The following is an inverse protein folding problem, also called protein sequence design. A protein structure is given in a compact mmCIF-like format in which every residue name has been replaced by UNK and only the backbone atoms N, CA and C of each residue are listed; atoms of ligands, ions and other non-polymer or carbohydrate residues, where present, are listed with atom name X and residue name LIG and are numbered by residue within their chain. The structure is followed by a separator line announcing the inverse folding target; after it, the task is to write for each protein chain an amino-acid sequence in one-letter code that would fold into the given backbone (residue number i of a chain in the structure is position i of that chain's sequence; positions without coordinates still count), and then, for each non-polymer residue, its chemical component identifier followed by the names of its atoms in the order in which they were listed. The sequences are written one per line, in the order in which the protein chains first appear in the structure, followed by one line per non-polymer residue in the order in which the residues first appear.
data_IF_942364767324
#
_entry.id   IF_942364767324
#
_cell.length_a   1.000
_cell.length_b   1.000
_cell.length_c   1.000
_cell.angle_alpha   90.00
_cell.angle_beta   90.00
_cell.angle_gamma   90.00
#
_symmetry.space_group_name_H-M   'P 1'
#
loop_
_entity.id
_entity.type
_entity.pdbx_description
1 polymer ?
#
# COMPACT_ATOMS: atom_id res chain seq x y z
N UNK A 1 17.90 37.62 55.91
CA UNK A 1 19.21 37.09 54.83
C UNK A 1 19.31 35.83 53.66
N UNK A 2 18.83 36.23 52.45
CA UNK A 2 18.29 34.92 51.31
C UNK A 2 19.93 34.29 51.02
N UNK A 3 19.74 32.95 51.11
CA UNK A 3 20.32 32.22 49.73
C UNK A 3 19.27 30.90 49.66
N UNK A 4 19.15 31.64 48.79
CA UNK A 4 17.94 30.05 47.80
C UNK A 4 18.84 29.15 46.98
N UNK A 5 19.23 27.74 47.14
CA UNK A 5 20.22 27.50 46.06
C UNK A 5 18.94 26.70 44.87
N UNK A 6 19.03 27.16 43.89
CA UNK A 6 18.07 26.30 42.51
C UNK A 6 18.75 25.47 42.41
N UNK A 7 17.69 23.96 42.60
CA UNK A 7 17.71 22.92 42.28
C UNK A 7 16.82 22.98 41.09
N UNK A 8 17.70 23.02 39.72
CA UNK A 8 16.77 22.65 38.26
C UNK A 8 16.27 21.18 37.98
N UNK A 9 15.26 21.13 38.35
CA UNK A 9 14.80 19.96 37.46
C UNK A 9 13.91 20.13 35.90
N UNK A 10 14.92 18.87 35.65
CA UNK A 10 14.91 19.28 34.26
C UNK A 10 13.22 18.98 33.72
N UNK A 11 12.40 19.91 33.08
CA UNK A 11 11.96 19.98 32.02
C UNK A 11 12.02 18.27 30.72
N UNK A 12 11.64 17.48 30.88
CA UNK A 12 11.35 16.59 29.93
C UNK A 12 9.95 15.70 30.11
N UNK A 13 9.30 16.28 29.60
CA UNK A 13 7.87 15.75 29.54
C UNK A 13 7.52 16.31 27.71
N UNK A 14 7.47 14.90 26.58
CA UNK A 14 7.00 15.29 25.66
C UNK A 14 5.99 16.34 25.34
N UNK A 15 5.53 17.55 24.33
CA UNK A 15 4.99 18.30 23.98
C UNK A 15 3.78 17.37 22.87
N UNK A 16 3.42 16.38 23.40
CA UNK A 16 2.58 15.89 22.74
C UNK A 16 1.09 16.64 22.52
N UNK A 17 1.16 17.67 21.85
CA UNK A 17 -0.22 18.55 21.74
C UNK A 17 -1.41 17.32 21.17
N UNK A 18 -2.74 17.48 21.99
CA UNK A 18 -3.83 16.61 21.73
C UNK A 18 -3.94 17.26 19.78
N UNK A 19 -4.92 16.29 19.31
CA UNK A 19 -5.16 16.34 18.17
C UNK A 19 -6.32 15.40 17.63
N UNK A 20 -7.52 16.01 16.42
CA UNK A 20 -8.54 15.48 15.98
C UNK A 20 -7.81 14.33 15.22
N UNK A 21 -8.18 13.16 15.78
CA UNK A 21 -7.87 12.02 15.14
C UNK A 21 -7.29 10.96 16.02
N UNK A 22 -6.82 11.53 16.89
CA UNK A 22 -5.81 10.99 18.09
C UNK A 22 -7.04 9.47 19.15
N UNK A 23 -6.28 8.68 19.43
CA UNK A 23 -6.96 8.15 19.96
C UNK A 23 -6.09 7.88 21.76
N UNK A 24 -7.04 8.15 22.97
CA UNK A 24 -6.60 8.65 24.07
C UNK A 24 -7.32 7.39 24.94
N UNK A 25 -6.75 7.20 26.44
CA UNK A 25 -7.58 6.64 27.13
C UNK A 25 -7.67 6.94 28.43
N UNK A 26 -8.71 6.66 29.39
CA UNK A 26 -8.72 7.70 30.50
C UNK A 26 -9.96 6.92 31.25
N UNK A 27 -9.82 6.77 32.54
CA UNK A 27 -11.11 6.54 33.91
C UNK A 27 -12.56 7.56 33.14
N UNK A 28 -13.25 6.98 33.42
CA UNK A 28 -15.21 7.49 33.45
C UNK A 28 -14.98 8.23 34.31
N UNK A 29 -15.08 9.71 34.60
CA UNK A 29 -15.27 10.55 35.52
C UNK A 29 -16.80 10.71 36.04
N UNK A 30 -17.48 10.89 34.96
CA UNK A 30 -19.36 10.74 35.55
C UNK A 30 -20.06 10.28 34.28
N UNK A 31 -21.12 9.50 34.59
CA UNK A 31 -21.88 9.14 33.72
C UNK A 31 -23.31 9.37 33.42
N UNK A 32 -23.30 10.29 32.53
CA UNK A 32 -24.99 10.55 32.45
C UNK A 32 -26.18 9.90 31.44
N UNK A 33 -26.98 10.18 31.11
CA UNK A 33 -28.21 9.71 29.88
C UNK A 33 -27.30 10.70 28.70
N UNK A 34 -26.80 11.72 29.08
CA UNK A 34 -26.57 12.66 28.33
C UNK A 34 -25.46 12.62 27.16
N UNK A 35 -24.52 12.81 28.43
CA UNK A 35 -22.77 13.15 28.07
C UNK A 35 -22.15 11.97 29.32
N UNK A 36 -21.23 11.38 28.61
CA UNK A 36 -20.19 11.00 29.69
C UNK A 36 -18.32 11.75 29.44
N UNK A 37 -18.13 12.14 30.87
CA UNK A 37 -17.04 12.54 31.00
C UNK A 37 -16.07 11.68 31.34
N UNK A 38 -14.53 11.73 30.71
CA UNK A 38 -13.53 10.71 30.58
C UNK A 38 -11.91 12.03 31.29
N UNK A 39 -11.34 11.25 32.14
CA UNK A 39 -10.44 11.81 32.54
C UNK A 39 -8.92 11.44 31.58
N UNK A 40 -8.54 12.33 30.43
CA UNK A 40 -7.35 12.67 29.44
C UNK A 40 -6.35 13.31 29.84
N UNK A 41 -6.18 13.68 31.57
CA UNK A 41 -4.84 13.83 32.29
C UNK A 41 -3.76 13.65 31.36
N UNK A 42 -2.50 13.96 30.64
CA UNK A 42 -2.74 15.50 31.07
C UNK A 42 -3.26 16.71 30.04
N UNK A 43 -3.83 16.04 28.96
CA UNK A 43 -4.93 17.16 27.62
C UNK A 43 -6.27 17.27 28.68
N UNK A 44 -6.21 17.05 29.33
CA UNK A 44 -8.06 17.72 29.49
C UNK A 44 -9.00 16.49 29.98
N UNK A 45 -10.27 17.02 30.19
CA UNK A 45 -11.25 16.15 30.32
C UNK A 45 -12.11 15.83 28.78
N UNK A 46 -11.96 14.74 28.50
CA UNK A 46 -12.94 14.41 27.47
C UNK A 46 -14.49 14.33 27.47
N UNK A 47 -15.32 14.20 26.56
CA UNK A 47 -16.58 14.61 26.14
C UNK A 47 -17.25 13.37 25.35
N UNK A 48 -18.29 12.66 25.82
CA UNK A 48 -19.18 11.57 24.26
C UNK A 48 -20.68 12.48 24.86
N UNK A 49 -21.21 12.48 24.00
CA UNK A 49 -22.39 13.28 23.79
C UNK A 49 -23.46 12.54 22.64
N UNK A 50 -24.28 13.32 22.30
CA UNK A 50 -25.47 12.95 20.86
C UNK A 50 -25.33 12.01 20.79
N UNK A 51 -24.84 12.01 19.23
CA UNK A 51 -24.29 10.49 18.33
C UNK A 51 -23.68 9.99 18.76
N UNK A 52 -22.40 10.08 19.56
CA UNK A 52 -21.57 9.42 19.69
C UNK A 52 -21.87 8.72 21.14
N UNK A 53 -22.38 9.68 21.86
CA UNK A 53 -23.25 8.54 23.10
C UNK A 53 -24.09 7.57 22.81
N UNK A 54 -24.80 7.72 21.79
CA UNK A 54 -25.84 6.53 20.90
C UNK A 54 -25.21 5.15 20.51
N UNK A 55 -23.65 5.85 20.32
CA UNK A 55 -23.34 4.70 19.52
C UNK A 55 -22.07 3.73 20.61
N UNK A 56 -21.93 4.56 21.91
CA UNK A 56 -21.52 3.97 22.58
C UNK A 56 -21.96 3.24 23.86
N UNK A 57 -23.71 3.57 23.37
CA UNK A 57 -24.61 2.45 25.04
C UNK A 57 -23.90 1.14 24.64
N UNK A 58 -23.64 0.55 23.90
CA UNK A 58 -23.05 -1.38 24.26
C UNK A 58 -21.95 -1.48 24.96
N UNK A 59 -20.89 -0.34 24.54
CA UNK A 59 -19.77 -0.52 25.23
C UNK A 59 -19.62 0.41 27.01
N UNK A 60 -20.92 1.20 26.98
CA UNK A 60 -20.89 1.71 28.21
C UNK A 60 -21.58 1.00 29.00
N UNK A 61 -22.51 -0.24 28.36
CA UNK A 61 -23.68 -0.82 29.30
C UNK A 61 -23.26 -1.55 30.45
N UNK A 62 -21.80 -2.37 30.48
CA UNK A 62 -21.40 -2.83 31.66
C UNK A 62 -20.18 -2.12 32.42
N UNK A 63 -20.12 -0.96 32.22
CA UNK A 63 -18.88 0.01 32.63
C UNK A 63 -19.31 0.94 33.32
N UNK A 64 -18.62 1.82 34.60
CA UNK A 64 -19.17 2.47 35.71
C UNK A 64 -17.75 3.20 35.88
N UNK A 65 -17.95 4.58 36.46
CA UNK A 65 -17.50 5.75 36.83
C UNK A 65 -15.98 4.43 37.72
N UNK A 66 -14.94 5.69 37.06
CA UNK A 66 -13.41 4.70 37.24
C UNK A 66 -12.85 3.64 36.31
N UNK A 67 -13.89 3.25 35.40
CA UNK A 67 -13.59 2.41 34.56
C UNK A 67 -12.82 2.97 33.52
N UNK A 68 -11.55 2.26 33.15
CA UNK A 68 -10.82 3.18 31.43
C UNK A 68 -11.78 2.79 30.40
N UNK A 69 -11.85 3.93 30.08
CA UNK A 69 -12.30 4.09 27.94
C UNK A 69 -11.17 4.13 26.97
N UNK A 70 -11.71 3.82 25.87
CA UNK A 70 -10.27 4.67 25.08
C UNK A 70 -11.67 4.96 23.86
N UNK A 71 -10.91 6.16 23.16
CA UNK A 71 -11.52 6.94 22.71
C UNK A 71 -10.52 7.83 21.28
N UNK A 72 -11.57 8.00 20.41
CA UNK A 72 -10.79 8.74 19.58
C UNK A 72 -11.39 10.72 19.58
N UNK A 73 -10.36 11.48 19.61
CA UNK A 73 -10.56 12.42 19.49
C UNK A 73 -11.26 13.01 18.10
N UNK A 74 -12.17 13.55 18.44
CA UNK A 74 -13.63 13.82 17.36
C UNK A 74 -13.39 15.35 17.04
N UNK A 75 -12.85 16.06 18.28
CA UNK A 75 -13.04 17.70 17.98
C UNK A 75 -12.13 18.14 19.66
N UNK A 76 -11.31 19.31 19.55
CA UNK A 76 -10.40 19.63 20.30
C UNK A 76 -10.67 20.94 20.80
N UNK A 77 -11.80 21.82 20.41
CA UNK A 77 -11.73 23.20 20.40
C UNK A 77 -13.40 23.72 20.68
N UNK A 78 -14.05 22.95 21.50
CA UNK A 78 -15.29 23.60 21.48
C UNK A 78 -15.62 24.12 23.06
N UNK A 79 -16.72 24.92 22.89
CA UNK A 79 -16.93 26.63 23.96
C UNK A 79 -16.89 26.14 25.30
N UNK A 80 -16.83 24.82 25.78
CA UNK A 80 -17.08 24.48 27.05
C UNK A 80 -15.73 24.23 27.68
N UNK A 81 -14.26 23.90 26.45
CA UNK A 81 -13.13 23.46 26.64
C UNK A 81 -12.71 22.03 26.93
N UNK A 82 -13.94 21.19 26.85
CA UNK A 82 -13.97 19.50 26.68
C UNK A 82 -13.14 19.22 25.23
N UNK A 83 -12.98 17.61 25.43
CA UNK A 83 -12.14 16.95 24.14
C UNK A 83 -13.53 16.33 23.68
N UNK A 84 -13.85 16.40 22.65
CA UNK A 84 -14.99 15.32 21.96
C UNK A 84 -14.39 14.30 21.55
N UNK A 85 -14.99 13.03 22.19
CA UNK A 85 -14.64 12.01 21.79
C UNK A 85 -15.38 11.02 21.49
N UNK A 86 -15.56 10.01 20.53
CA UNK A 86 -16.27 8.53 19.84
C UNK A 86 -15.02 7.83 20.52
N UNK A 87 -15.88 6.81 21.76
CA UNK A 87 -15.44 5.45 22.15
C UNK A 87 -15.41 4.60 20.80
N UNK A 88 -14.19 3.91 21.91
CA UNK A 88 -13.77 2.23 20.65
C UNK A 88 -14.35 1.53 21.54
N UNK A 89 -14.62 0.54 21.35
CA UNK A 89 -15.25 -0.65 22.21
C UNK A 89 -13.72 -2.03 22.24
N UNK A 90 -14.20 -2.47 23.39
CA UNK A 90 -13.32 -3.35 23.64
C UNK A 90 -12.37 -4.09 22.48
N UNK A 91 -12.88 -4.48 21.54
CA UNK A 91 -12.05 -4.97 20.53
C UNK A 91 -11.36 -4.54 19.67
N UNK A 92 -10.94 -3.09 19.82
CA UNK A 92 -10.47 -2.27 19.54
C UNK A 92 -8.69 -2.71 19.57
N UNK A 93 -8.40 -3.01 20.78
CA UNK A 93 -7.08 -3.64 20.93
C UNK A 93 -6.91 -4.76 20.42
N UNK A 94 -7.93 -5.81 20.32
CA UNK A 94 -7.79 -7.41 19.63
C UNK A 94 -7.76 -7.09 18.06
N UNK A 95 -8.53 -5.15 17.74
CA UNK A 95 -8.61 -4.96 16.29
C UNK A 95 -6.75 -4.76 15.92
N UNK A 96 -6.40 -4.04 16.55
CA UNK A 96 -4.89 -4.08 16.22
C UNK A 96 -3.62 -4.99 16.63
N UNK A 97 -4.15 -5.67 17.23
CA UNK A 97 -3.65 -6.79 17.63
C UNK A 97 -3.46 -8.04 15.88
N UNK A 98 -4.16 -7.86 15.62
CA UNK A 98 -4.82 -9.00 14.15
C UNK A 98 -4.51 -8.18 13.17
N UNK A 99 -4.56 -6.93 13.23
CA UNK A 99 -3.94 -5.91 11.98
C UNK A 99 -2.07 -6.13 12.06
N UNK A 100 -1.73 -5.95 13.28
CA UNK A 100 0.21 -6.25 14.13
C UNK A 100 0.13 -7.88 13.22
N UNK A 101 -0.55 -8.71 13.49
CA UNK A 101 -0.16 -10.08 13.00
C UNK A 101 -0.78 -10.51 11.37
N UNK A 102 -1.52 -9.24 10.60
CA UNK A 102 -1.53 -9.73 9.39
C UNK A 102 -0.60 -8.94 8.60
N UNK A 103 0.10 -8.00 9.16
CA UNK A 103 1.18 -7.56 8.63
C UNK A 103 2.40 -8.19 8.32
N UNK A 104 2.56 -8.75 9.70
CA UNK A 104 3.79 -9.90 9.95
C UNK A 104 4.10 -10.89 9.54
N UNK A 105 2.55 -11.49 8.91
CA UNK A 105 2.55 -12.35 7.94
C UNK A 105 2.53 -12.42 6.84
N UNK A 106 2.67 -10.98 6.26
CA UNK A 106 2.93 -10.66 4.63
C UNK A 106 1.91 -11.37 4.22
N UNK A 107 0.65 -11.43 4.27
CA UNK A 107 -0.42 -12.14 3.66
C UNK A 107 -1.30 -11.19 3.02
N UNK A 108 -2.03 -11.54 1.82
CA UNK A 108 -2.67 -10.72 0.96
C UNK A 108 -4.12 -10.91 1.55
N UNK A 109 -4.96 -10.23 1.80
CA UNK A 109 -6.55 -10.46 1.89
C UNK A 109 -7.68 -9.78 1.22
N UNK A 110 -8.82 -10.03 0.94
CA UNK A 110 -9.78 -8.95 0.42
C UNK A 110 -10.38 -8.12 1.48
N UNK A 111 -10.94 -6.64 0.74
CA UNK A 111 -11.24 -5.67 1.61
C UNK A 111 -12.36 -5.35 0.50
N UNK A 112 -13.10 -5.15 1.41
CA UNK A 112 -15.09 -4.39 0.89
C UNK A 112 -14.48 -3.17 1.08
N UNK A 113 -14.60 -2.37 -0.42
CA UNK A 113 -14.41 -1.01 -0.61
C UNK A 113 -16.18 -0.34 -0.28
N UNK A 114 -16.15 0.74 0.85
CA UNK A 114 -17.17 1.22 1.05
C UNK A 114 -17.19 2.47 0.67
N UNK A 115 -16.18 3.74 0.08
CA UNK A 115 -16.47 4.92 -0.38
C UNK A 115 -15.31 4.62 -0.84
N UNK A 116 -15.02 6.17 -1.88
CA UNK A 116 -14.25 6.66 -2.75
C UNK A 116 -13.81 8.04 -2.39
N UNK A 117 -12.88 8.68 -2.39
CA UNK A 117 -12.31 10.40 -2.47
C UNK A 117 -11.45 10.34 -3.25
N UNK A 118 -11.06 11.74 -4.19
CA UNK A 118 -10.06 11.92 -4.75
C UNK A 118 -8.72 11.78 -4.57
N UNK A 119 -8.02 11.33 -3.38
CA UNK A 119 -7.30 10.43 -2.69
C UNK A 119 -6.93 9.06 -3.18
N UNK A 120 -8.05 8.27 -2.90
CA UNK A 120 -8.10 6.65 -2.65
C UNK A 120 -9.33 6.18 -2.66
N UNK A 121 -9.53 4.89 -1.86
CA UNK A 121 -10.54 3.95 -1.67
C UNK A 121 -10.43 4.19 0.13
N UNK A 122 -11.60 4.18 0.26
CA UNK A 122 -12.15 3.39 1.75
C UNK A 122 -12.42 2.80 1.87
N UNK A 123 -11.97 1.74 2.98
CA UNK A 123 -12.47 -0.16 3.70
C UNK A 123 -12.63 -0.10 4.90
N UNK A 124 -12.71 -1.11 5.29
CA UNK A 124 -13.25 -0.91 6.69
C UNK A 124 -12.74 -2.81 6.98
N UNK A 125 -11.71 -2.82 7.79
CA UNK A 125 -11.05 -4.06 8.36
C UNK A 125 -11.54 -4.09 9.60
N UNK A 126 -12.29 -5.20 9.90
CA UNK A 126 -12.89 -4.97 11.50
C UNK A 126 -13.34 -3.85 11.99
N UNK A 127 -13.25 -3.34 13.29
CA UNK A 127 -13.67 -2.31 13.36
C UNK A 127 -13.12 -0.92 12.97
N UNK A 128 -12.05 -1.25 12.09
CA UNK A 128 -11.13 -0.18 11.74
C UNK A 128 -10.97 0.36 10.79
N UNK A 129 -11.56 1.58 10.16
CA UNK A 129 -11.15 2.12 9.08
C UNK A 129 -10.42 2.42 8.44
N UNK A 130 -9.73 1.96 7.06
CA UNK A 130 -7.73 1.82 6.75
C UNK A 130 -8.50 3.02 5.22
N UNK A 131 -7.54 2.64 4.60
CA UNK A 131 -7.45 4.00 3.24
C UNK A 131 -6.36 3.31 2.91
N UNK A 132 -6.86 3.04 1.29
CA UNK A 132 -5.92 2.56 0.27
C UNK A 132 -5.34 4.05 -1.16
N UNK A 133 -4.50 4.46 -0.75
CA UNK A 133 -4.56 5.48 -0.98
C UNK A 133 -4.41 5.09 -3.02
N UNK A 134 -4.69 6.24 -3.82
CA UNK A 134 -4.78 5.54 -5.50
C UNK A 134 -2.88 5.64 -6.12
N UNK A 135 -1.73 5.40 -5.42
CA UNK A 135 -0.37 5.15 -5.27
C UNK A 135 -0.22 3.98 -5.11
N UNK A 136 -0.72 3.68 -4.99
CA UNK A 136 -0.97 2.31 -3.66
C UNK A 136 -2.29 0.99 -4.59
N UNK A 137 -2.85 1.38 -5.35
CA UNK A 137 -3.41 0.59 -6.01
C UNK A 137 -2.80 -0.01 -7.25
N UNK A 138 -2.99 -1.40 -7.53
CA UNK A 138 -2.30 -1.56 -8.84
C UNK A 138 -2.25 -1.22 -10.27
N UNK A 139 -1.36 -1.52 -10.96
CA UNK A 139 -1.24 -0.73 -11.77
C UNK A 139 -2.46 -0.64 -13.16
N UNK A 140 -2.99 -2.01 -12.86
CA UNK A 140 -4.32 -2.22 -13.60
C UNK A 140 -5.81 -1.33 -13.42
N UNK A 141 -5.80 -1.07 -12.07
CA UNK A 141 -6.88 -0.10 -11.08
C UNK A 141 -5.84 1.08 -11.47
N UNK A 142 -4.90 1.38 -11.62
CA UNK A 142 -4.31 3.04 -11.47
C UNK A 142 -5.59 3.54 -12.53
N UNK A 143 -6.16 5.09 -11.88
CA UNK A 143 -6.92 5.57 -13.53
C UNK A 143 -6.33 6.50 -13.81
N UNK A 144 -6.13 6.47 -14.81
CA UNK A 144 -5.16 6.65 -15.88
C UNK A 144 -6.40 7.74 -16.82
N UNK A 145 -5.85 9.45 -16.04
CA UNK A 145 -6.81 10.45 -16.15
C UNK A 145 -5.78 11.56 -17.28
N UNK A 146 -6.30 11.99 -18.48
CA UNK A 146 -6.25 12.94 -18.80
C UNK A 146 -5.78 14.33 -18.05
N UNK A 147 -4.76 15.29 -17.56
CA UNK A 147 -4.92 16.44 -16.88
C UNK A 147 -4.69 16.38 -15.71
N UNK A 148 -5.16 14.84 -14.46
CA UNK A 148 -5.01 14.98 -13.66
C UNK A 148 -6.10 14.97 -12.85
N UNK A 149 -7.38 15.96 -13.76
CA UNK A 149 -8.52 16.52 -13.15
C UNK A 149 -9.29 15.52 -11.56
N UNK A 150 -9.57 16.36 -10.52
CA UNK A 150 -9.45 15.26 -8.98
C UNK A 150 -10.99 14.78 -9.21
N UNK A 151 -12.20 15.32 -9.77
CA UNK A 151 -13.45 14.89 -10.55
C UNK A 151 -13.49 13.80 -11.44
N UNK A 152 -12.57 13.58 -12.15
CA UNK A 152 -12.49 12.44 -13.35
C UNK A 152 -11.84 11.08 -12.63
N UNK A 153 -10.78 11.31 -11.57
CA UNK A 153 -10.28 10.63 -10.64
C UNK A 153 -11.02 9.77 -9.89
N UNK A 154 -12.15 10.33 -9.13
CA UNK A 154 -13.28 10.17 -8.30
C UNK A 154 -14.20 9.37 -8.82
N UNK A 155 -14.76 10.08 -10.04
CA UNK A 155 -15.93 9.06 -10.85
C UNK A 155 -15.32 7.32 -10.96
N UNK A 156 -13.70 7.17 -11.28
CA UNK A 156 -13.47 6.14 -11.88
C UNK A 156 -13.30 5.23 -10.69
N UNK A 157 -13.19 5.97 -9.54
CA UNK A 157 -12.71 5.40 -8.18
C UNK A 157 -14.10 5.32 -7.43
N UNK A 158 -15.53 5.84 -7.61
CA UNK A 158 -16.54 5.17 -7.11
C UNK A 158 -16.67 3.88 -8.20
N UNK A 159 -16.31 3.26 -9.00
CA UNK A 159 -16.47 1.73 -9.52
C UNK A 159 -16.40 1.34 -8.66
N UNK A 160 -15.03 0.77 -7.94
CA UNK A 160 -14.74 0.08 -6.94
C UNK A 160 -15.80 -0.05 -6.06
N UNK A 161 -16.62 1.21 -5.14
CA UNK A 161 -17.31 0.89 -4.14
C UNK A 161 -18.47 -0.22 -4.34
N UNK A 162 -18.37 -0.75 -2.95
CA UNK A 162 -18.85 -1.98 -2.69
C UNK A 162 -18.47 -3.39 -3.43
N UNK A 163 -17.29 -3.56 -4.08
CA UNK A 163 -16.11 -4.52 -4.58
C UNK A 163 -15.06 -4.55 -3.79
N UNK A 164 -15.13 -6.11 -4.10
CA UNK A 164 -13.72 -6.77 -3.07
C UNK A 164 -12.54 -6.34 -3.82
N UNK A 165 -11.60 -5.94 -3.23
CA UNK A 165 -10.19 -5.56 -4.02
C UNK A 165 -9.23 -6.81 -2.71
N UNK A 166 -7.99 -7.15 -3.43
CA UNK A 166 -7.13 -8.31 -2.64
C UNK A 166 -5.86 -7.18 -2.90
N UNK A 167 -5.80 -7.06 -1.19
CA UNK A 167 -4.82 -5.85 -0.62
C UNK A 167 -4.06 -6.66 0.42
N UNK A 168 -2.44 -5.62 1.26
CA UNK A 168 -1.79 -6.06 2.28
C UNK A 168 -1.64 -4.73 2.85
N UNK A 169 -1.35 -4.95 4.46
CA UNK A 169 -1.15 -3.76 4.89
C UNK A 169 -0.17 -3.60 4.87
N UNK A 170 -0.07 -1.87 4.14
CA UNK A 170 1.37 -1.23 4.14
C UNK A 170 1.70 -0.17 5.61
N UNK A 171 0.89 0.09 5.81
CA UNK A 171 1.41 0.87 7.17
C UNK A 171 0.05 1.10 8.38
N UNK A 172 0.48 0.88 9.83
CA UNK A 172 -0.66 1.16 10.27
C UNK A 172 0.10 1.51 11.66
N UNK A 173 -0.86 2.88 12.46
CA UNK A 173 -0.95 3.56 13.83
C UNK A 173 -1.94 3.54 14.80
N UNK A 174 -1.93 2.80 15.51
CA UNK A 174 -3.10 2.60 16.72
C UNK A 174 -3.31 3.92 17.47
N UNK A 175 -2.63 4.48 17.45
CA UNK A 175 -2.39 6.15 17.93
C UNK A 175 -3.16 7.25 17.25
N UNK A 176 -3.30 6.89 16.15
CA UNK A 176 -4.11 7.72 15.38
C UNK A 176 -5.20 7.20 14.54
N UNK A 177 -5.34 5.85 14.80
CA UNK A 177 -6.60 5.28 14.05
C UNK A 177 -5.70 5.43 12.68
N UNK A 178 -4.81 5.35 12.00
CA UNK A 178 -4.60 5.24 11.04
C UNK A 178 -3.99 3.67 10.25
N UNK A 179 -4.46 3.29 9.40
CA UNK A 179 -4.69 2.21 8.83
C UNK A 179 -4.34 2.49 6.95
N UNK A 180 -3.33 1.94 6.51
CA UNK A 180 -3.11 1.99 4.82
C UNK A 180 -3.09 0.82 4.09
N UNK A 181 -3.74 0.19 3.29
CA UNK A 181 -3.33 -0.74 2.73
C UNK A 181 -2.69 -0.56 1.33
N UNK A 182 -2.63 -1.28 0.66
CA UNK A 182 -1.51 -1.60 -0.54
C UNK A 182 -1.82 -2.54 -1.57
N UNK A 183 -2.58 -2.53 -2.74
CA UNK A 183 -2.75 -3.60 -3.91
C UNK A 183 -1.41 -3.85 -4.78
N UNK A 184 -0.95 -2.86 -4.54
CA UNK A 184 0.86 -2.55 -5.35
C UNK A 184 1.52 -3.93 -4.45
N UNK A 185 1.60 -4.13 -3.29
CA UNK A 185 2.25 -4.91 -2.50
C UNK A 185 2.07 -6.48 -3.10
N UNK A 186 0.41 -6.84 -3.10
CA UNK A 186 0.38 -7.93 -3.76
C UNK A 186 0.59 -8.24 -5.24
N UNK A 187 0.83 -6.86 -5.94
CA UNK A 187 0.90 -7.25 -7.07
C UNK A 187 2.27 -7.42 -7.42
N UNK A 188 3.04 -6.96 -6.89
CA UNK A 188 4.49 -6.90 -6.44
C UNK A 188 5.25 -8.48 -6.30
N UNK A 189 4.16 -8.81 -5.27
CA UNK A 189 4.37 -10.29 -4.84
C UNK A 189 4.48 -11.24 -5.87
N UNK A 190 3.32 -11.57 -6.57
CA UNK A 190 2.93 -12.25 -7.69
C UNK A 190 4.05 -11.93 -9.01
N UNK A 191 4.16 -10.96 -9.43
CA UNK A 191 5.30 -10.64 -10.25
C UNK A 191 6.55 -11.37 -9.66
N UNK A 192 7.27 -11.24 -8.21
CA UNK A 192 8.57 -11.91 -8.04
C UNK A 192 8.16 -13.04 -7.69
N UNK A 193 7.02 -13.96 -7.66
CA UNK A 193 6.54 -15.34 -7.34
C UNK A 193 6.52 -15.60 -9.25
N UNK A 194 5.93 -15.17 -10.05
CA UNK A 194 6.27 -16.10 -11.37
C UNK A 194 7.62 -15.71 -11.63
N UNK A 195 8.39 -14.37 -11.18
CA UNK A 195 9.46 -14.02 -11.69
C UNK A 195 10.37 -15.67 -11.52
N UNK A 196 10.32 -16.18 -9.80
CA UNK A 196 11.25 -16.99 -9.23
C UNK A 196 10.73 -18.30 -10.06
N UNK A 197 10.00 -18.59 -10.78
CA UNK A 197 9.64 -19.96 -11.51
C UNK A 197 10.06 -19.75 -12.68
N UNK A 198 10.94 -18.93 -13.07
CA UNK A 198 11.88 -18.83 -14.46
C UNK A 198 13.24 -19.74 -14.10
N UNK A 199 13.95 -20.27 -14.64
CA UNK A 199 14.97 -20.92 -14.75
C UNK A 199 16.17 -20.47 -15.61
N UNK A 200 17.18 -20.29 -15.06
CA UNK A 200 18.43 -19.95 -16.43
C UNK A 200 18.34 -20.94 -17.40
N UNK A 201 18.35 -20.56 -18.58
CA UNK A 201 18.30 -21.61 -19.66
C UNK A 201 16.95 -21.75 -20.80
N UNK A 202 15.96 -21.42 -19.58
CA UNK A 202 14.34 -21.18 -20.44
C UNK A 202 14.22 -20.85 -21.44
N UNK A 203 13.42 -21.13 -22.29
CA UNK A 203 13.22 -20.25 -23.37
C UNK A 203 11.71 -19.76 -23.69
N UNK A 204 11.39 -18.40 -23.39
CA UNK A 204 10.11 -17.53 -23.21
C UNK A 204 10.00 -16.74 -24.36
N UNK A 205 8.58 -16.60 -24.88
CA UNK A 205 7.94 -15.47 -25.63
C UNK A 205 8.13 -14.26 -24.89
N UNK A 206 8.59 -13.12 -25.19
CA UNK A 206 8.80 -11.92 -24.80
C UNK A 206 8.30 -10.76 -25.99
N UNK A 207 7.37 -9.75 -25.96
CA UNK A 207 7.07 -8.86 -27.08
C UNK A 207 8.28 -7.37 -26.32
N UNK A 208 8.54 -6.85 -27.21
CA UNK A 208 9.62 -5.29 -27.34
C UNK A 208 8.70 -4.86 -26.77
N UNK A 209 8.92 -3.72 -25.66
CA UNK A 209 8.48 -2.62 -25.09
C UNK A 209 8.81 -1.50 -25.55
N UNK A 210 10.39 -0.95 -25.39
CA UNK A 210 10.89 -0.19 -25.79
C UNK A 210 12.65 -0.50 -25.94
N UNK A 211 13.08 0.17 -26.62
CA UNK A 211 14.12 0.21 -27.06
C UNK A 211 15.45 1.04 -27.03
N UNK A 212 16.34 0.88 -26.11
CA UNK A 212 17.19 2.04 -25.74
C UNK A 212 18.84 1.61 -25.94
N UNK A 213 19.75 2.52 -25.53
CA UNK A 213 21.04 2.85 -26.11
C UNK A 213 21.80 1.13 -25.59
N UNK A 214 21.58 1.21 -24.60
CA UNK A 214 21.93 -0.21 -23.83
C UNK A 214 21.19 -1.87 -24.18
N UNK A 215 20.21 -2.03 -25.04
CA UNK A 215 19.28 -2.89 -24.92
C UNK A 215 18.01 -2.76 -25.62
N UNK A 216 16.93 -3.45 -25.41
CA UNK A 216 15.67 -4.07 -25.67
C UNK A 216 14.89 -4.13 -24.36
N UNK A 217 13.81 -2.87 -23.41
CA UNK A 217 12.95 -3.55 -22.99
C UNK A 217 11.35 -4.71 -23.30
N UNK A 218 11.80 -5.98 -22.86
CA UNK A 218 10.80 -6.72 -23.34
C UNK A 218 9.65 -7.06 -22.24
N UNK A 219 8.60 -7.35 -22.53
CA UNK A 219 7.44 -8.00 -21.18
C UNK A 219 7.21 -9.82 -22.01
N UNK A 220 7.55 -10.63 -20.76
CA UNK A 220 7.50 -12.15 -20.78
C UNK A 220 5.63 -11.99 -20.88
N UNK A 221 5.62 -12.72 -22.23
CA UNK A 221 4.01 -13.02 -22.98
C UNK A 221 3.48 -14.28 -21.97
N UNK A 222 4.20 -15.57 -21.50
CA UNK A 222 4.08 -17.03 -21.10
C UNK A 222 3.17 -16.33 -19.38
N UNK A 223 3.38 -15.54 -18.81
CA UNK A 223 2.82 -15.82 -17.50
C UNK A 223 1.65 -14.29 -18.03
N UNK A 224 0.76 -14.29 -17.24
CA UNK A 224 -0.13 -13.13 -17.13
C UNK A 224 0.13 -12.16 -16.10
N UNK A 225 1.12 -12.41 -15.41
CA UNK A 225 1.91 -11.31 -14.72
C UNK A 225 2.43 -10.44 -15.56
N UNK A 226 2.28 -8.98 -15.33
CA UNK A 226 3.46 -8.01 -15.81
C UNK A 226 4.41 -8.40 -15.62
N UNK A 227 5.57 -9.22 -16.14
CA UNK A 227 6.67 -9.17 -16.11
C UNK A 227 7.45 -9.20 -16.93
N UNK A 228 8.38 -7.79 -16.51
CA UNK A 228 9.39 -7.15 -17.47
C UNK A 228 10.73 -7.96 -17.83
N UNK A 229 11.57 -7.46 -18.28
CA UNK A 229 12.74 -8.22 -18.79
C UNK A 229 13.26 -7.43 -19.33
N UNK A 230 14.72 -7.20 -19.89
CA UNK A 230 16.19 -7.00 -20.35
C UNK A 230 17.12 -7.58 -21.31
N UNK A 231 16.75 -7.44 -22.36
CA UNK A 231 17.95 -7.73 -23.24
C UNK A 231 18.48 -7.05 -23.59
N UNK A 232 20.44 -7.14 -23.34
CA UNK A 232 21.18 -6.47 -23.58
C UNK A 232 21.92 -6.22 -24.34
N UNK A 233 22.32 -5.27 -25.16
CA UNK A 233 22.85 -4.95 -26.62
C UNK A 233 23.85 -6.10 -26.73
N UNK A 234 24.42 -6.46 -25.64
CA UNK A 234 25.42 -7.77 -25.91
C UNK A 234 24.58 -8.87 -26.46
N UNK A 235 23.42 -8.97 -25.61
CA UNK A 235 22.82 -10.59 -26.15
C UNK A 235 21.77 -9.93 -27.11
N UNK A 236 21.74 -9.36 -28.02
CA UNK A 236 21.58 -8.91 -29.76
C UNK A 236 22.04 -9.57 -30.56
N UNK A 237 22.01 -10.36 -31.40
CA UNK A 237 22.71 -10.73 -32.82
C UNK A 237 22.38 -9.47 -33.78
N UNK A 238 23.50 -8.34 -33.22
CA UNK A 238 23.68 -7.09 -34.20
C UNK A 238 24.46 -7.68 -35.19
N UNK A 239 24.23 -7.59 -36.53
CA UNK A 239 25.36 -7.89 -37.97
C UNK A 239 26.88 -7.17 -37.64
N UNK A 240 26.69 -5.64 -36.90
CA UNK A 240 28.49 -4.90 -36.83
C UNK A 240 28.19 -5.11 -35.24
N UNK A 241 30.18 -5.31 -34.76
CA UNK A 241 31.06 -5.23 -33.32
C UNK A 241 30.26 -4.47 -32.92
N UNK A 242 29.95 -4.59 -31.57
CA UNK A 242 29.39 -3.69 -30.56
C UNK A 242 30.53 -2.96 -30.14
N UNK A 243 30.68 -1.20 -30.57
CA UNK A 243 31.67 -0.31 -29.72
C UNK A 243 31.10 -0.21 -28.79
N UNK A 244 31.73 -0.25 -27.29
CA UNK A 244 31.64 -0.13 -26.35
C UNK A 244 31.53 1.60 -25.59
N UNK A 245 32.29 2.66 -26.48
CA UNK A 245 32.51 3.11 -26.60
C UNK A 245 31.57 4.54 -26.56
N UNK A 246 30.64 3.90 -27.65
CA UNK A 246 29.54 4.84 -28.42
C UNK A 246 27.99 4.67 -27.63
N UNK A 247 27.66 4.40 -25.99
CA UNK A 247 27.10 4.18 -25.27
C UNK A 247 25.81 4.78 -25.91
N UNK A 248 25.54 5.93 -26.53
CA UNK A 248 24.54 6.99 -27.37
C UNK A 248 24.32 6.86 -28.23
N UNK A 249 24.18 5.70 -29.30
CA UNK A 249 23.76 5.75 -31.02
C UNK A 249 23.51 4.43 -31.11
N UNK A 250 23.64 3.20 -30.00
CA UNK A 250 23.33 1.77 -30.27
C UNK A 250 21.67 1.69 -30.31
N UNK A 251 20.73 2.71 -29.84
CA UNK A 251 19.48 2.30 -30.84
C UNK A 251 18.80 2.37 -31.64
N UNK A 252 19.71 3.19 -32.58
CA UNK A 252 19.22 2.86 -34.30
C UNK A 252 20.13 1.44 -34.74
N UNK A 253 21.07 0.92 -34.23
CA UNK A 253 21.78 -0.56 -34.70
C UNK A 253 20.57 -1.62 -34.06
N UNK A 254 19.96 -1.32 -32.88
CA UNK A 254 19.37 -2.31 -32.30
C UNK A 254 18.30 -2.09 -33.21
N UNK A 255 17.55 -1.37 -33.58
CA UNK A 255 16.53 -0.87 -34.52
C UNK A 255 15.83 -1.81 -35.86
N UNK A 256 17.47 -2.00 -36.20
CA UNK A 256 17.90 -2.60 -37.67
C UNK A 256 17.11 -4.09 -37.33
N UNK A 257 16.99 -4.73 -36.30
CA UNK A 257 17.04 -6.07 -35.49
C UNK A 257 15.60 -6.47 -35.18
N UNK A 258 15.50 -5.39 -34.01
CA UNK A 258 14.19 -5.10 -33.41
C UNK A 258 13.46 -4.13 -33.70
N UNK A 259 12.12 -4.52 -33.49
CA UNK A 259 10.87 -3.28 -33.54
C UNK A 259 10.41 -3.13 -32.01
N UNK A 260 10.00 -2.30 -31.48
CA UNK A 260 8.83 -2.16 -30.64
C UNK A 260 7.87 -2.65 -31.05
N UNK A 261 7.08 -3.76 -29.89
CA UNK A 261 5.60 -4.28 -30.54
C UNK A 261 5.99 -5.79 -30.81
N UNK A 262 7.31 -5.85 -31.34
CA UNK A 262 7.63 -7.63 -31.89
C UNK A 262 7.38 -8.60 -30.75
N UNK A 263 7.11 -9.58 -31.11
CA UNK A 263 7.43 -10.73 -30.10
C UNK A 263 8.87 -11.81 -30.84
N UNK A 264 9.53 -11.72 -30.08
CA UNK A 264 10.37 -12.83 -30.51
C UNK A 264 10.50 -14.05 -29.08
N UNK A 265 11.22 -14.89 -29.29
CA UNK A 265 11.63 -15.98 -28.28
C UNK A 265 13.35 -16.07 -27.53
N UNK A 266 13.36 -15.57 -26.23
CA UNK A 266 14.66 -15.44 -25.80
C UNK A 266 15.00 -16.31 -24.58
N UNK A 267 16.25 -16.63 -24.71
CA UNK A 267 16.33 -17.23 -23.67
C UNK A 267 16.81 -16.63 -22.23
N UNK A 268 16.17 -17.30 -20.81
CA UNK A 268 16.45 -16.59 -19.53
C UNK A 268 17.95 -16.81 -19.22
N UNK A 269 18.83 -15.78 -19.31
CA UNK A 269 20.39 -15.84 -18.76
C UNK A 269 20.62 -15.63 -17.30
N UNK A 270 19.87 -14.97 -16.66
CA UNK A 270 19.77 -14.75 -15.28
C UNK A 270 18.85 -13.94 -14.69
N UNK A 271 18.58 -14.49 -13.70
CA UNK A 271 17.29 -13.67 -12.51
C UNK A 271 17.98 -12.84 -11.28
N UNK A 272 17.66 -11.61 -11.76
CA UNK A 272 18.30 -10.92 -10.52
C UNK A 272 17.36 -9.69 -9.98
N UNK A 273 17.35 -9.77 -9.13
CA UNK A 273 16.36 -8.42 -7.90
C UNK A 273 14.65 -8.24 -8.87
N UNK A 274 14.38 -9.33 -9.25
CA UNK A 274 12.84 -9.02 -9.87
C UNK A 274 12.98 -8.27 -11.06
N UNK A 275 14.18 -8.91 -11.92
CA UNK A 275 14.28 -8.75 -13.63
C UNK A 275 15.32 -9.59 -13.60
N UNK A 276 14.40 -10.34 -15.02
CA UNK A 276 15.25 -10.98 -16.08
C UNK A 276 15.86 -10.70 -17.12
N UNK A 277 16.97 -11.16 -17.25
CA UNK A 277 17.90 -10.95 -18.37
C UNK A 277 17.27 -12.05 -19.49
N UNK A 278 17.79 -11.40 -20.49
CA UNK A 278 17.26 -12.37 -21.51
C UNK A 278 18.51 -12.14 -22.55
N UNK A 279 18.37 -13.40 -23.42
CA UNK A 279 19.34 -13.15 -24.63
C UNK A 279 18.63 -13.76 -25.86
N UNK A 280 18.58 -13.32 -27.23
CA UNK A 280 18.41 -13.37 -28.05
C UNK A 280 19.32 -14.17 -29.21
N UNK A 281 20.32 -14.19 -28.40
CA UNK A 281 21.95 -15.20 -29.11
C UNK A 281 21.27 -16.46 -28.51
N UNK A 282 22.24 -16.98 -29.32
CA UNK A 282 22.00 -18.90 -29.15
C UNK A 282 20.82 -19.78 -29.13
N UNK A 283 19.76 -19.07 -29.65
CA UNK A 283 18.41 -19.87 -29.79
C UNK A 283 18.59 -20.57 -31.18
N UNK A 284 18.63 -22.28 -30.95
CA UNK A 284 18.75 -22.99 -31.74
C UNK A 284 17.02 -23.29 -32.26
N UNK A 285 16.82 -22.88 -33.56
CA UNK A 285 15.74 -23.08 -34.23
C UNK A 285 15.37 -24.73 -34.74
N UNK A 286 14.71 -25.17 -33.38
CA UNK A 286 14.20 -26.92 -33.87
C UNK A 286 13.46 -27.70 -32.31
N UNK A 287 11.75 -27.59 -32.74
CA UNK A 287 11.06 -28.45 -32.71
C UNK A 287 9.75 -28.12 -32.98
N UNK A 288 9.71 -27.97 -34.36
CA UNK A 288 7.92 -28.29 -34.77
C UNK A 288 7.73 -29.44 -34.66
N UNK A 289 6.50 -29.65 -33.81
CA UNK A 289 5.97 -30.73 -33.42
C UNK A 289 5.93 -31.70 -35.03
N UNK A 290 6.79 -32.89 -34.72
CA UNK A 290 6.40 -34.04 -36.03
C UNK A 290 5.01 -34.05 -35.93
N UNK A 291 4.63 -34.25 -37.40
CA UNK A 291 2.83 -34.50 -38.29
C UNK A 291 2.93 -36.03 -37.33
N UNK A 292 1.91 -36.58 -36.79
CA UNK A 292 1.64 -37.40 -36.52
C UNK A 292 1.10 -38.03 -37.97
N UNK A 293 1.28 -38.53 -39.11
CA UNK A 293 1.10 -39.02 -39.97
C UNK A 293 0.45 -40.43 -39.20
N UNK A 294 -1.10 -41.07 -39.27
CA UNK A 294 -1.56 -42.10 -39.78
C UNK A 294 -1.25 -43.18 -39.00
#
# INVERSE_FOLDING_TARGET
MVFTEQKNFKKNKANDEIRVGMVVEGPILEKTSRYVLIDLSPFGVGMVRGFYLKEAKTILKDLKEGDKVVGRVIDVDNEEGYIELSLQGQNFDESWEKISQLKEENKAFPILILEANAGGLIAKLENITGFLPVSQLATEHYPQVEGGSKEKILEKLKNFVGQNLTVKILDFDPQVSKLIFSEKLVEKDKISEAINQFKVGDLVKVKITKIVDYGAFCRIQDVPQLVDGLIHVTEIPLESPIDKSQSGKMAAEIKTVLTEGDVKEAKVVSVDNGRICLSLKNISPSNTPSKINS
#
